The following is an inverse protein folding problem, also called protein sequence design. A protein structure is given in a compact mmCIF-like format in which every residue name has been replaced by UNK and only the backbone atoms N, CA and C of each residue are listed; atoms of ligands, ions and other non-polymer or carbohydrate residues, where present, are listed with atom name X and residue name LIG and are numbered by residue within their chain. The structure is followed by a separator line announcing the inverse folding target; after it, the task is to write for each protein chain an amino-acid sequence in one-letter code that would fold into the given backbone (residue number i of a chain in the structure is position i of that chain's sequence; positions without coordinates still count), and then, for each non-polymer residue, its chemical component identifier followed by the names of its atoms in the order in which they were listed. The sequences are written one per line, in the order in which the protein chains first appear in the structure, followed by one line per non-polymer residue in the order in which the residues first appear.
data_IF_714168400122
#
_entry.id   IF_714168400122
#
_cell.length_a   1.000
_cell.length_b   1.000
_cell.length_c   1.000
_cell.angle_alpha   90.00
_cell.angle_beta   90.00
_cell.angle_gamma   90.00
#
_symmetry.space_group_name_H-M   'P 1'
#
loop_
_entity.id
_entity.type
_entity.pdbx_description
1 polymer ?
#
# COMPACT_ATOMS: atom_id res chain seq x y z
N UNK A 1 21.52 2.55 -22.08
CA UNK A 1 21.22 2.84 -20.95
C UNK A 1 19.81 2.24 -19.96
N UNK A 2 19.74 1.99 -19.08
CA UNK A 2 18.30 1.34 -18.42
C UNK A 2 17.49 2.55 -17.53
N UNK A 3 16.62 2.78 -18.03
CA UNK A 3 15.55 3.86 -17.11
C UNK A 3 15.90 3.58 -15.65
N UNK A 4 15.93 4.85 -14.66
CA UNK A 4 16.17 5.00 -13.60
C UNK A 4 14.76 4.34 -12.72
N UNK A 5 13.62 4.03 -13.86
CA UNK A 5 12.15 3.52 -13.45
C UNK A 5 11.96 2.23 -13.66
N UNK A 6 13.01 1.15 -14.64
CA UNK A 6 13.29 0.25 -14.91
C UNK A 6 13.30 -0.93 -13.36
N UNK A 7 12.37 -1.47 -13.68
CA UNK A 7 12.02 -2.43 -12.27
C UNK A 7 12.24 -3.94 -13.16
N UNK A 8 13.36 -4.36 -14.23
CA UNK A 8 13.36 -5.52 -14.84
C UNK A 8 13.98 -6.56 -14.20
N UNK A 9 13.86 -7.83 -13.32
CA UNK A 9 14.33 -8.68 -12.90
C UNK A 9 14.45 -8.16 -11.05
N UNK A 10 13.24 -7.19 -11.11
CA UNK A 10 13.13 -7.03 -9.56
C UNK A 10 11.69 -8.20 -9.09
N UNK A 11 11.88 -8.52 -7.78
CA UNK A 11 10.21 -9.10 -7.38
C UNK A 11 9.87 -8.10 -6.21
N UNK A 12 8.44 -7.91 -6.42
CA UNK A 12 7.86 -7.27 -5.82
C UNK A 12 6.38 -8.27 -5.00
N UNK A 13 6.39 -7.55 -3.76
CA UNK A 13 5.08 -8.19 -2.97
C UNK A 13 4.56 -6.47 -3.06
N UNK A 14 3.19 -7.29 -3.38
CA UNK A 14 1.78 -6.21 -3.33
C UNK A 14 0.75 -7.18 -2.51
N UNK A 15 0.48 -6.32 -1.17
CA UNK A 15 -0.17 -6.77 -0.13
C UNK A 15 -1.82 -6.11 -0.87
N UNK A 16 -2.97 -6.47 -1.00
CA UNK A 16 -4.53 -6.50 -1.23
C UNK A 16 -4.50 -5.94 -2.81
N UNK A 17 -3.81 -6.90 -3.35
CA UNK A 17 -3.82 -7.13 -4.70
C UNK A 17 -4.58 -7.46 -5.60
N UNK A 18 -5.43 -8.01 -4.52
CA UNK A 18 -6.70 -8.55 -5.50
C UNK A 18 -7.74 -7.54 -6.52
N UNK A 19 -7.79 -6.32 -6.02
CA UNK A 19 -8.78 -5.06 -6.67
C UNK A 19 -8.25 -3.78 -6.14
N UNK A 20 -8.59 -2.38 -6.76
CA UNK A 20 -8.59 -1.53 -6.14
C UNK A 20 -7.33 -0.96 -6.50
N UNK A 21 -6.59 -0.37 -5.36
CA UNK A 21 -5.18 0.19 -5.45
C UNK A 21 -4.43 -0.75 -5.63
N UNK A 22 -4.49 -1.78 -4.97
CA UNK A 22 -3.32 -2.59 -4.57
C UNK A 22 -3.03 -3.44 -6.00
N UNK A 23 -4.28 -3.55 -6.76
CA UNK A 23 -4.22 -4.27 -7.85
C UNK A 23 -3.52 -3.51 -9.29
N UNK A 24 -3.91 -1.55 -9.05
CA UNK A 24 -3.11 -0.99 -10.07
C UNK A 24 -1.74 -1.05 -9.52
N UNK A 25 -1.11 -0.80 -8.23
CA UNK A 25 0.20 -0.55 -8.24
C UNK A 25 0.88 -2.18 -8.55
N UNK A 26 0.49 -3.32 -8.35
CA UNK A 26 0.80 -4.42 -8.65
C UNK A 26 1.37 -4.42 -10.24
N UNK A 27 -0.05 -3.89 -11.60
CA UNK A 27 -0.42 -3.81 -12.46
C UNK A 27 0.98 -3.04 -12.81
N UNK A 28 1.37 -1.47 -12.27
CA UNK A 28 1.94 -0.42 -12.97
C UNK A 28 3.10 -1.16 -12.84
N UNK A 29 4.23 -1.88 -11.85
CA UNK A 29 5.14 -2.63 -11.25
C UNK A 29 5.68 -3.45 -12.09
N UNK A 30 4.46 -4.22 -12.71
CA UNK A 30 4.55 -4.79 -13.56
C UNK A 30 5.10 -4.92 -15.05
N UNK A 31 3.89 -3.49 -15.63
CA UNK A 31 4.71 -2.79 -16.76
C UNK A 31 5.80 -2.32 -16.43
N UNK A 32 6.45 -1.86 -15.31
CA UNK A 32 7.59 -1.48 -15.29
C UNK A 32 8.93 -2.61 -15.22
N UNK A 33 8.47 -3.79 -15.30
CA UNK A 33 9.58 -4.91 -15.40
C UNK A 33 9.38 -5.77 -14.12
N UNK A 34 8.58 -5.30 -13.38
CA UNK A 34 8.72 -6.45 -11.90
C UNK A 34 8.19 -7.85 -11.98
N UNK A 35 8.21 -8.99 -11.24
CA UNK A 35 7.74 -10.33 -11.65
C UNK A 35 6.99 -9.91 -9.72
N UNK A 36 5.73 -10.24 -9.48
CA UNK A 36 4.98 -9.88 -8.87
C UNK A 36 4.62 -11.14 -7.68
N UNK A 37 4.49 -10.92 -6.28
CA UNK A 37 4.35 -12.12 -5.13
C UNK A 37 2.66 -11.11 -5.24
N UNK A 38 1.24 -11.32 -5.50
CA UNK A 38 -0.07 -10.79 -5.02
C UNK A 38 -0.35 -11.23 -3.76
N UNK A 39 -0.46 -10.71 -2.51
CA UNK A 39 -1.32 -11.36 -1.30
C UNK A 39 -2.50 -10.28 -0.65
N UNK A 40 -3.49 -11.48 -0.93
CA UNK A 40 -4.92 -10.81 -0.66
C UNK A 40 -5.82 -11.99 0.25
N UNK A 41 -6.43 -11.82 1.33
CA UNK A 41 -7.42 -12.60 2.16
C UNK A 41 -7.87 -13.60 0.96
N UNK A 42 -8.61 -13.23 -0.21
CA UNK A 42 -9.62 -13.81 -0.81
C UNK A 42 -8.94 -14.10 -2.62
N UNK A 43 -7.40 -14.10 -2.59
CA UNK A 43 -6.47 -14.12 -3.60
C UNK A 43 -7.44 -15.34 -4.19
N UNK A 44 -7.56 -15.93 -5.65
CA UNK A 44 -7.73 -17.03 -5.95
C UNK A 44 -5.83 -17.38 -6.77
N UNK A 45 -5.61 -18.56 -6.47
CA UNK A 45 -5.08 -19.37 -6.00
C UNK A 45 -4.38 -19.25 -7.89
N UNK A 46 -5.24 -19.15 -9.03
CA UNK A 46 -4.67 -19.04 -9.95
C UNK A 46 -6.11 -18.68 -11.02
N UNK A 47 -5.62 -17.87 -12.84
CA UNK A 47 -6.78 -17.35 -12.74
C UNK A 47 -7.46 -15.99 -12.49
N UNK A 48 -6.85 -15.41 -11.28
CA UNK A 48 -7.12 -13.88 -10.76
C UNK A 48 -7.40 -13.13 -12.56
N UNK A 49 -7.94 -11.86 -12.20
CA UNK A 49 -7.69 -10.70 -13.21
C UNK A 49 -6.35 -10.03 -12.73
N UNK A 50 -5.74 -9.90 -11.67
CA UNK A 50 -4.07 -9.35 -11.07
C UNK A 50 -3.20 -10.37 -11.92
N UNK A 51 -3.26 -11.70 -11.80
CA UNK A 51 -2.46 -12.63 -12.41
C UNK A 51 -2.60 -12.30 -14.33
N UNK A 52 -4.04 -12.36 -14.82
CA UNK A 52 -3.92 -11.76 -16.04
C UNK A 52 -3.03 -10.43 -16.61
N UNK A 53 -3.57 -9.45 -15.40
CA UNK A 53 -2.59 -8.34 -15.61
C UNK A 53 -1.01 -8.79 -16.11
N UNK A 54 -0.55 -8.91 -15.06
CA UNK A 54 0.74 -9.13 -14.36
C UNK A 54 1.29 -9.92 -15.73
N UNK A 55 0.75 -10.79 -15.89
CA UNK A 55 1.25 -11.48 -16.90
C UNK A 55 1.11 -11.13 -18.53
N UNK A 56 0.23 -10.81 -18.59
CA UNK A 56 -0.14 -9.80 -20.07
C UNK A 56 1.31 -9.03 -20.24
N UNK A 57 2.45 -8.34 -19.18
CA UNK A 57 3.43 -7.66 -19.34
C UNK A 57 4.25 -8.50 -19.33
N UNK A 58 4.35 -9.82 -19.98
CA UNK A 58 4.91 -10.83 -19.71
C UNK A 58 6.01 -11.22 -18.59
N UNK A 59 5.43 -10.39 -17.10
CA UNK A 59 5.90 -10.75 -16.18
C UNK A 59 5.20 -12.05 -15.04
N UNK A 60 5.67 -12.51 -14.09
CA UNK A 60 5.85 -13.62 -13.51
C UNK A 60 4.50 -13.28 -12.67
N UNK A 61 3.59 -14.14 -11.90
CA UNK A 61 2.68 -13.78 -11.20
C UNK A 61 2.83 -15.27 -10.26
N UNK A 62 2.50 -14.78 -8.49
CA UNK A 62 2.69 -15.73 -7.69
C UNK A 62 1.40 -15.52 -6.59
N UNK A 63 0.61 -16.21 -6.44
CA UNK A 63 -0.54 -15.53 -5.82
C UNK A 63 -0.36 -15.93 -4.20
N UNK A 64 -0.68 -15.70 -3.35
CA UNK A 64 -1.11 -15.89 -1.97
C UNK A 64 -2.31 -15.47 -1.25
N UNK A 65 -2.85 -16.10 -0.61
CA UNK A 65 -4.12 -16.26 0.21
C UNK A 65 -3.32 -15.63 1.62
N UNK A 66 -3.64 -14.47 2.24
CA UNK A 66 -3.65 -14.52 3.75
C UNK A 66 -4.50 -13.54 4.11
N UNK A 67 -4.61 -13.46 5.47
CA UNK A 67 -5.94 -12.66 5.76
C UNK A 67 -5.07 -12.19 7.20
N UNK A 68 -4.82 -10.79 6.99
CA UNK A 68 -3.99 -9.70 7.82
C UNK A 68 -4.77 -9.36 8.62
N UNK A 69 -6.23 -10.03 8.90
CA UNK A 69 -6.85 -9.87 11.03
C UNK A 69 -5.98 -11.48 11.24
N UNK A 70 -5.61 -11.99 10.60
CA UNK A 70 -5.10 -13.43 11.71
C UNK A 70 -3.03 -12.95 11.72
N UNK A 71 -3.14 -12.90 12.89
CA UNK A 71 -1.51 -12.98 13.58
C UNK A 71 -0.66 -13.75 13.09
N UNK A 72 -1.17 -15.10 12.84
CA UNK A 72 -0.22 -16.18 13.16
C UNK A 72 -0.43 -16.55 11.39
N UNK A 73 -1.09 -16.32 10.58
CA UNK A 73 -0.63 -16.25 9.51
C UNK A 73 -0.02 -15.47 8.50
N UNK A 74 -0.30 -14.18 9.56
CA UNK A 74 1.03 -12.91 8.92
C UNK A 74 2.35 -13.42 9.18
N UNK A 75 2.45 -13.88 10.28
CA UNK A 75 3.76 -14.47 11.34
C UNK A 75 4.45 -15.55 10.11
N UNK A 76 3.42 -16.13 9.58
CA UNK A 76 3.95 -17.66 8.66
C UNK A 76 4.02 -17.09 7.85
N UNK A 77 3.45 -16.22 7.06
CA UNK A 77 3.21 -15.08 5.57
C UNK A 77 4.83 -14.81 5.90
N UNK A 78 5.20 -14.08 6.72
CA UNK A 78 6.61 -13.22 6.56
C UNK A 78 8.12 -14.43 6.88
N UNK A 79 7.73 -15.38 7.56
CA UNK A 79 8.68 -16.84 7.35
C UNK A 79 8.80 -17.03 6.15
N UNK A 80 7.82 -17.36 5.47
CA UNK A 80 7.66 -17.54 4.05
C UNK A 80 8.51 -16.67 3.21
N UNK A 81 8.34 -15.22 3.23
CA UNK A 81 8.78 -14.60 2.27
C UNK A 81 10.21 -14.05 2.72
N UNK A 82 10.40 -13.77 4.00
CA UNK A 82 12.46 -13.41 4.53
C UNK A 82 13.30 -14.52 3.69
N UNK A 83 12.83 -15.39 3.24
CA UNK A 83 13.76 -16.36 2.71
C UNK A 83 13.50 -16.12 0.86
N UNK A 84 12.80 -15.46 0.50
CA UNK A 84 12.87 -14.76 -0.65
C UNK A 84 13.90 -13.88 -0.95
N UNK A 85 14.61 -13.34 -2.49
CA UNK A 85 14.92 -12.00 -2.63
C UNK A 85 13.72 -11.11 -3.28
N UNK A 86 13.08 -10.64 -1.93
CA UNK A 86 11.83 -9.77 -2.50
C UNK A 86 13.14 -8.32 -2.38
N UNK A 87 12.66 -7.21 -3.63
CA UNK A 87 13.16 -6.22 -3.68
C UNK A 87 12.26 -4.72 -3.48
N UNK A 88 10.90 -5.00 -3.61
CA UNK A 88 10.02 -4.43 -3.18
C UNK A 88 8.82 -5.00 -2.26
N UNK A 89 8.41 -4.47 -1.64
CA UNK A 89 7.43 -4.35 -0.18
C UNK A 89 6.36 -3.93 -0.38
N UNK A 90 5.37 -3.68 -1.32
CA UNK A 90 4.25 -2.65 -1.07
C UNK A 90 3.19 -2.98 0.18
N UNK A 91 2.88 -2.30 1.11
CA UNK A 91 2.09 -2.66 2.50
C UNK A 91 0.53 -1.85 1.72
N UNK A 92 -0.08 -2.27 0.86
CA UNK A 92 -1.57 -2.08 0.84
C UNK A 92 -2.40 -2.28 1.58
N UNK A 93 -2.84 -3.81 1.61
CA UNK A 93 -3.65 -4.67 2.54
C UNK A 93 -3.98 -3.29 3.74
N UNK A 94 -5.65 -3.38 3.61
CA UNK A 94 -6.02 -2.26 4.44
C UNK A 94 -7.83 -2.49 4.87
N UNK A 95 -8.47 -2.53 6.00
CA UNK A 95 -9.71 -2.18 5.98
C UNK A 95 -10.07 -1.05 7.03
N UNK A 96 -11.50 -0.77 6.50
CA UNK A 96 -11.81 0.64 7.10
C UNK A 96 -13.07 -0.09 7.86
N UNK A 97 -13.42 0.48 9.29
CA UNK A 97 -14.60 0.06 9.88
C UNK A 97 -15.07 1.39 10.33
N UNK A 98 -16.41 1.67 10.44
CA UNK A 98 -17.48 2.87 10.41
C UNK A 98 -18.14 2.78 11.50
N UNK A 99 -18.04 3.87 12.53
CA UNK A 99 -18.81 4.16 13.86
C UNK A 99 -18.71 4.94 14.21
N UNK A 100 -19.72 6.09 15.16
CA UNK A 100 -19.34 6.99 16.05
C UNK A 100 -18.45 6.77 16.94
N UNK A 101 -17.54 7.81 17.58
CA UNK A 101 -16.31 7.45 18.26
C UNK A 101 -16.98 6.80 19.48
N UNK A 102 -17.53 7.56 20.18
CA UNK A 102 -18.56 7.22 21.71
C UNK A 102 -19.00 5.81 21.74
N UNK A 103 -19.78 5.26 20.36
CA UNK A 103 -19.79 3.81 20.53
C UNK A 103 -19.04 2.73 19.96
N UNK A 104 -18.07 3.39 19.43
CA UNK A 104 -17.33 2.37 18.67
C UNK A 104 -16.51 1.27 19.44
N UNK A 105 -16.93 0.16 18.55
CA UNK A 105 -16.67 -1.64 19.40
C UNK A 105 -14.99 -1.65 18.75
N UNK A 106 -14.85 -2.36 20.54
CA UNK A 106 -13.13 -2.08 20.32
C UNK A 106 -12.73 -3.33 19.53
N UNK A 107 -13.75 -3.96 19.22
CA UNK A 107 -13.17 -5.07 18.15
C UNK A 107 -13.24 -4.69 16.79
N UNK A 108 -13.65 -3.86 16.85
CA UNK A 108 -13.89 -3.09 15.47
C UNK A 108 -12.47 -2.29 15.10
N UNK A 109 -12.00 -1.42 16.52
CA UNK A 109 -10.79 -1.19 16.79
C UNK A 109 -9.73 -1.77 16.27
N UNK A 110 -9.64 -2.85 17.50
CA UNK A 110 -8.65 -3.76 17.40
C UNK A 110 -8.44 -4.64 15.71
N UNK A 111 -9.29 -5.33 15.13
CA UNK A 111 -9.24 -4.98 13.89
C UNK A 111 -8.72 -4.40 12.75
N UNK A 112 -8.92 -2.88 12.59
CA UNK A 112 -8.60 -2.00 12.17
C UNK A 112 -6.98 -1.86 12.63
N UNK A 113 -6.63 -1.89 13.74
CA UNK A 113 -4.80 -1.78 13.81
C UNK A 113 -4.24 -3.04 13.68
N UNK A 114 -4.92 -4.11 13.46
CA UNK A 114 -4.42 -5.50 13.30
C UNK A 114 -3.94 -5.20 11.55
N UNK A 115 -4.70 -5.22 11.25
CA UNK A 115 -4.48 -5.16 9.59
C UNK A 115 -4.33 -3.91 8.89
N UNK A 116 -4.27 -2.99 9.55
CA UNK A 116 -3.84 -1.64 8.95
C UNK A 116 -2.51 -1.45 9.01
N UNK A 117 -1.73 -1.63 10.16
CA UNK A 117 -1.01 -0.99 11.42
C UNK A 117 0.39 -2.12 11.58
N UNK A 118 -0.22 -3.63 12.27
CA UNK A 118 0.32 -4.07 13.53
C UNK A 118 0.97 -5.06 12.07
N UNK A 119 0.17 -5.90 11.21
CA UNK A 119 0.30 -7.09 10.26
C UNK A 119 1.37 -6.29 9.20
N UNK A 120 1.20 -4.72 9.00
CA UNK A 120 2.16 -4.09 7.96
C UNK A 120 3.44 -4.09 8.41
N UNK A 121 3.63 -3.93 9.85
CA UNK A 121 5.05 -3.86 10.28
C UNK A 121 5.50 -5.33 10.56
N UNK A 122 4.70 -6.39 11.07
CA UNK A 122 5.46 -7.64 10.92
C UNK A 122 5.94 -8.36 10.04
N UNK A 123 5.15 -7.67 8.64
CA UNK A 123 5.78 -8.46 7.24
C UNK A 123 6.72 -7.41 6.74
N UNK A 124 7.00 -5.65 7.40
CA UNK A 124 8.11 -5.08 6.83
C UNK A 124 9.18 -5.98 7.67
N UNK A 125 9.11 -5.98 8.71
CA UNK A 125 10.08 -6.51 9.23
C UNK A 125 10.67 -7.77 9.19
N UNK A 126 10.31 -8.90 8.68
CA UNK A 126 10.67 -9.72 8.38
C UNK A 126 11.44 -9.78 6.93
N UNK A 127 10.49 -9.85 5.82
CA UNK A 127 10.83 -8.88 4.64
C UNK A 127 12.22 -7.63 4.64
N UNK A 128 12.28 -7.21 5.45
CA UNK A 128 13.40 -6.34 5.59
C UNK A 128 14.38 -6.64 6.27
N UNK A 129 14.66 -7.45 7.07
CA UNK A 129 16.02 -8.06 7.68
C UNK A 129 16.73 -9.25 6.26
N UNK A 130 15.86 -9.79 5.01
CA UNK A 130 16.53 -9.65 3.95
C UNK A 130 16.84 -8.61 3.54
N UNK A 131 16.40 -7.64 3.13
CA UNK A 131 17.10 -6.40 2.26
C UNK A 131 17.79 -5.90 2.91
N UNK A 132 18.00 -5.46 4.25
CA UNK A 132 19.04 -5.01 5.01
C UNK A 132 20.79 -5.71 5.00
N UNK A 133 20.27 -7.15 5.15
CA UNK A 133 21.46 -8.33 4.77
C UNK A 133 22.24 -7.98 3.16
N UNK A 134 21.38 -8.15 2.29
CA UNK A 134 21.72 -7.66 0.94
C UNK A 134 21.91 -6.07 0.41
N UNK A 135 22.09 -5.45 1.54
CA UNK A 135 22.04 -3.60 1.59
C UNK A 135 20.80 -3.08 0.31
N UNK A 136 20.55 -3.63 -0.16
CA UNK A 136 19.31 -3.00 -0.98
C UNK A 136 17.59 -3.35 -1.11
N UNK A 137 16.23 -2.43 -0.50
CA UNK A 137 14.89 -2.76 -0.80
C UNK A 137 14.38 -1.62 -0.64
N UNK A 138 13.22 -1.32 -0.96
CA UNK A 138 12.36 -0.61 -1.04
C UNK A 138 10.90 -1.12 -0.35
N UNK A 139 10.60 -0.50 0.52
CA UNK A 139 9.20 -0.65 1.08
C UNK A 139 8.22 0.52 1.28
N UNK A 140 7.20 0.38 0.78
CA UNK A 140 6.47 1.26 0.54
C UNK A 140 5.24 1.06 1.10
N UNK A 141 4.42 2.31 1.94
CA UNK A 141 3.67 1.64 2.79
C UNK A 141 2.09 2.63 1.98
N UNK A 142 0.73 2.43 2.24
CA UNK A 142 -0.37 3.18 1.68
C UNK A 142 -1.08 4.13 2.86
N UNK A 143 -0.13 4.91 3.07
CA UNK A 143 -0.85 5.85 3.84
C UNK A 143 -2.29 6.36 3.57
N UNK A 144 -2.96 7.74 3.89
CA UNK A 144 -4.22 8.10 4.16
C UNK A 144 -3.58 9.90 3.94
N UNK A 145 -4.91 10.69 3.51
CA UNK A 145 -5.19 11.66 3.42
C UNK A 145 -5.22 12.20 4.95
N UNK A 146 -5.80 11.24 6.16
CA UNK A 146 -6.13 11.02 7.50
C UNK A 146 -4.57 10.63 8.08
N UNK A 147 -3.77 10.51 7.29
CA UNK A 147 -2.29 10.55 8.25
C UNK A 147 -2.14 12.14 7.98
N UNK A 148 -2.31 13.04 8.05
CA UNK A 148 -2.20 14.38 7.63
C UNK A 148 -3.48 15.09 8.75
N UNK A 149 -4.54 14.48 8.39
CA UNK A 149 -6.08 14.98 8.90
C UNK A 149 -6.91 13.92 9.75
N UNK A 150 -8.12 14.25 10.81
CA UNK A 150 -8.86 13.56 11.64
C UNK A 150 -9.97 13.34 9.95
N UNK A 151 -10.91 12.07 10.35
CA UNK A 151 -12.13 11.47 10.12
C UNK A 151 -13.05 11.11 10.67
N UNK A 152 -14.11 12.08 10.08
CA UNK A 152 -15.41 11.30 10.83
C UNK A 152 -16.03 9.59 10.65
N UNK A 153 -16.18 9.10 12.24
CA UNK A 153 -16.64 7.95 12.15
C UNK A 153 -15.77 6.92 11.61
N UNK A 154 -14.27 7.19 12.02
CA UNK A 154 -13.47 6.29 11.77
C UNK A 154 -12.20 6.53 12.26
N UNK A 155 -12.12 6.26 13.74
CA UNK A 155 -11.26 6.64 14.73
C UNK A 155 -9.82 5.49 14.37
N UNK A 156 -9.97 4.28 14.64
CA UNK A 156 -9.42 3.32 14.18
C UNK A 156 -8.24 3.14 12.87
N UNK A 157 -9.07 3.65 12.19
CA UNK A 157 -8.34 4.29 10.76
C UNK A 157 -7.58 5.06 10.90
N UNK A 158 -8.26 6.53 11.16
CA UNK A 158 -7.36 7.27 11.21
C UNK A 158 -6.16 7.28 12.25
N UNK A 159 -6.16 6.60 13.37
CA UNK A 159 -5.10 6.11 13.82
C UNK A 159 -3.68 5.75 13.84
N UNK A 160 -4.29 4.48 12.90
CA UNK A 160 -3.77 3.69 11.64
C UNK A 160 -2.83 3.63 10.82
N UNK A 161 -3.52 4.92 9.93
CA UNK A 161 -2.69 5.76 8.97
C UNK A 161 -1.88 6.47 9.77
N UNK A 162 -2.23 7.53 10.67
CA UNK A 162 -1.44 8.17 11.45
C UNK A 162 -0.16 7.35 11.89
N UNK A 163 -0.47 6.06 12.28
CA UNK A 163 1.14 5.19 12.68
C UNK A 163 1.57 4.84 11.57
N UNK A 164 1.27 4.53 10.61
CA UNK A 164 1.87 4.57 9.38
C UNK A 164 2.88 5.31 8.95
N UNK A 165 2.32 6.63 8.97
CA UNK A 165 3.34 8.23 8.66
C UNK A 165 4.45 7.68 9.41
N UNK A 166 3.94 7.68 11.15
CA UNK A 166 5.21 7.66 12.28
C UNK A 166 6.15 5.97 11.77
N UNK A 167 5.64 5.51 11.22
CA UNK A 167 6.47 3.87 11.48
C UNK A 167 7.29 3.96 9.87
N UNK A 168 7.07 5.00 8.70
CA UNK A 168 7.42 5.10 7.88
C UNK A 168 8.47 5.92 8.22
N UNK A 169 8.64 6.99 8.91
CA UNK A 169 9.81 7.77 9.36
C UNK A 169 10.98 7.02 10.39
N UNK A 170 10.08 6.10 11.09
CA UNK A 170 11.41 4.82 11.98
C UNK A 170 12.03 4.00 11.00
N UNK A 171 11.13 3.66 10.32
CA UNK A 171 12.51 2.36 9.52
C UNK A 171 12.92 3.44 8.88
N UNK A 172 12.75 4.15 8.11
CA UNK A 172 13.24 5.21 6.76
C UNK A 172 14.71 5.42 7.76
N UNK A 173 15.05 5.98 9.01
CA UNK A 173 15.70 6.47 9.49
C UNK A 173 17.19 5.52 10.10
N UNK A 174 16.51 4.20 10.51
CA UNK A 174 17.02 3.28 10.76
C UNK A 174 17.75 2.27 9.78
N UNK A 175 16.87 2.65 8.81
CA UNK A 175 17.44 1.47 7.91
C UNK A 175 17.83 2.33 6.12
N UNK A 176 18.11 3.33 6.25
CA UNK A 176 18.32 4.02 4.76
C UNK A 176 19.79 4.12 4.44
N UNK A 177 20.20 4.38 5.96
CA UNK A 177 22.20 4.15 5.83
C UNK A 177 22.37 2.76 5.71
N UNK A 178 21.71 1.70 5.63
CA UNK A 178 21.79 0.24 5.19
C UNK A 178 20.99 -0.26 3.73
N UNK A 179 20.85 0.77 3.12
CA UNK A 179 20.62 1.12 0.96
C UNK A 179 18.72 0.38 1.45
N UNK A 180 18.24 0.05 2.28
CA UNK A 180 16.46 0.20 2.47
C UNK A 180 16.27 1.67 2.29
N UNK A 181 15.07 1.83 1.27
CA UNK A 181 14.76 2.77 1.47
C UNK A 181 13.22 2.74 2.32
N UNK A 182 12.17 3.28 2.86
CA UNK A 182 10.86 3.38 3.60
C UNK A 182 10.49 4.41 3.30
N UNK A 183 9.17 4.30 2.51
CA UNK A 183 8.52 5.50 2.15
C UNK A 183 6.59 5.15 2.08
N UNK A 184 5.96 6.13 1.85
CA UNK A 184 4.27 6.19 1.90
C UNK A 184 3.92 6.63 0.64
N UNK A 185 2.76 6.05 0.23
CA UNK A 185 1.84 6.72 -0.97
C UNK A 185 0.55 7.61 0.16
N UNK A 186 0.32 8.45 0.36
CA UNK A 186 -1.39 9.07 0.37
C UNK A 186 -2.12 9.33 -0.35
N UNK A 187 -2.90 8.23 -1.00
CA UNK A 187 -3.98 7.98 -1.36
C UNK A 187 -5.00 9.10 -1.18
N UNK A 188 -5.37 10.37 -1.86
CA UNK A 188 -6.91 10.88 -1.66
C UNK A 188 -7.74 10.08 -2.00
N UNK A 189 -9.16 10.63 -2.75
CA UNK A 189 -10.16 10.33 -3.02
C UNK A 189 -10.04 9.36 -4.08
N UNK A 190 -9.91 8.12 -4.23
CA UNK A 190 -9.44 7.24 -5.28
C UNK A 190 -10.71 6.35 -5.67
N UNK A 191 -12.01 6.35 -6.61
CA UNK A 191 -13.03 5.62 -7.21
C UNK A 191 -12.45 4.07 -6.50
N UNK A 192 -12.87 3.38 -6.14
CA UNK A 192 -12.78 1.92 -5.81
C UNK A 192 -14.17 1.54 -4.58
N UNK A 193 -14.13 0.38 -4.48
CA UNK A 193 -15.50 -0.32 -3.95
C UNK A 193 -15.44 0.74 -2.37
N UNK A 194 -14.66 0.74 -1.67
CA UNK A 194 -14.47 1.23 -0.66
C UNK A 194 -14.85 2.99 -0.43
N UNK A 195 -15.19 3.60 -1.60
CA UNK A 195 -15.41 4.79 -1.75
C UNK A 195 -16.86 4.78 -2.72
N UNK A 196 -17.31 3.97 -2.68
CA UNK A 196 -18.49 3.07 -3.67
C UNK A 196 -19.83 4.36 -2.98
N UNK A 197 -19.95 4.29 -1.17
CA UNK A 197 -20.64 4.55 -0.90
C UNK A 197 -21.22 6.12 -0.78
N UNK A 198 -19.65 6.40 -1.20
CA UNK A 198 -19.56 7.69 -0.85
C UNK A 198 -19.45 8.51 -2.54
N UNK A 199 -19.38 7.65 -3.65
CA UNK A 199 -19.93 8.46 -4.99
C UNK A 199 -21.02 8.14 -4.95
N UNK A 200 -22.00 7.09 -4.59
CA UNK A 200 -23.79 6.92 -4.82
C UNK A 200 -24.28 8.00 -4.13
N UNK A 201 -23.42 8.52 -3.13
CA UNK A 201 -24.49 9.66 -2.25
C UNK A 201 -24.15 11.14 -3.21
N UNK A 202 -25.21 11.74 -3.96
CA UNK A 202 -24.77 12.70 -5.02
C UNK A 202 -24.49 14.30 -3.78
N UNK A 203 -24.60 14.68 -2.69
CA UNK A 203 -24.44 15.64 -1.70
C UNK A 203 -23.02 15.42 -1.09
N UNK A 204 -22.62 13.98 -0.84
CA UNK A 204 -21.36 13.53 -0.74
C UNK A 204 -20.21 14.16 -1.28
N UNK A 205 -20.32 13.22 -2.52
CA UNK A 205 -19.81 13.21 -3.65
C UNK A 205 -19.68 14.25 -4.54
N UNK A 206 -20.57 15.38 -4.33
CA UNK A 206 -20.27 16.93 -4.59
C UNK A 206 -19.61 17.80 -3.98
N UNK A 207 -19.81 17.72 -2.47
CA UNK A 207 -18.63 18.07 -1.39
C UNK A 207 -17.37 17.78 -1.68
N UNK A 208 -17.27 16.92 -2.01
CA UNK A 208 -15.99 16.00 -1.94
C UNK A 208 -14.99 16.72 -3.36
N UNK A 209 -15.69 16.48 -4.18
CA UNK A 209 -15.55 17.27 -5.23
C UNK A 209 -15.06 18.71 -5.76
N UNK A 210 -15.76 19.47 -5.26
CA UNK A 210 -15.63 20.80 -5.36
C UNK A 210 -14.67 21.13 -4.00
N UNK A 211 -14.27 20.39 -3.07
CA UNK A 211 -12.83 20.27 -2.65
C UNK A 211 -11.20 19.94 -3.25
N UNK A 212 -12.14 18.95 -4.49
CA UNK A 212 -10.24 18.21 -4.76
C UNK A 212 -9.56 19.66 -6.13
N UNK A 213 -9.02 20.30 -6.07
CA UNK A 213 -8.03 20.85 -7.08
C UNK A 213 -8.65 20.50 -8.07
N UNK A 214 -8.12 19.22 -8.53
CA UNK A 214 -7.90 18.10 -9.48
C UNK A 214 -9.43 18.57 -10.53
N UNK A 215 -10.57 18.88 -10.09
CA UNK A 215 -12.02 18.38 -10.14
C UNK A 215 -12.57 17.04 -10.56
N UNK A 216 -11.83 16.51 -9.88
CA UNK A 216 -12.15 14.67 -10.38
C UNK A 216 -12.01 13.77 -9.47
N UNK A 217 -12.68 12.40 -8.85
CA UNK A 217 -11.84 11.18 -8.20
C UNK A 217 -10.82 11.17 -9.00
N UNK A 218 -9.93 10.48 -7.76
CA UNK A 218 -8.56 10.05 -8.71
C UNK A 218 -9.05 7.90 -8.87
N UNK A 219 -8.42 7.95 -9.25
CA UNK A 219 -8.64 6.40 -10.21
C UNK A 219 -7.10 5.53 -9.75
N UNK A 220 -7.14 4.06 -9.69
CA UNK A 220 -5.85 3.19 -9.23
C UNK A 220 -4.61 3.49 -9.80
N UNK A 221 -5.03 4.11 -11.44
CA UNK A 221 -3.97 4.02 -12.13
C UNK A 221 -2.93 5.18 -11.98
N UNK A 222 -4.27 6.59 -11.03
CA UNK A 222 -3.06 7.49 -11.06
C UNK A 222 -1.94 7.59 -9.53
N UNK A 223 -2.23 6.51 -9.10
CA UNK A 223 -1.11 5.73 -8.19
C UNK A 223 0.35 5.36 -8.44
N UNK A 224 -0.03 4.31 -9.90
CA UNK A 224 1.10 3.91 -10.45
C UNK A 224 2.18 4.43 -10.49
N UNK A 225 2.37 5.73 -11.15
CA UNK A 225 3.64 6.83 -11.34
C UNK A 225 4.23 6.43 -10.08
N UNK A 226 3.52 7.15 -9.25
CA UNK A 226 4.24 7.54 -7.63
C UNK A 226 5.12 5.94 -7.11
N UNK A 227 3.80 4.79 -7.34
CA UNK A 227 4.10 3.88 -7.02
C UNK A 227 5.83 3.05 -7.29
N UNK A 228 5.77 3.03 -8.97
CA UNK A 228 7.03 2.95 -9.86
C UNK A 228 8.45 3.60 -9.33
N UNK A 229 7.90 4.89 -9.18
CA UNK A 229 9.01 6.17 -8.37
C UNK A 229 9.99 5.18 -7.43
N UNK A 230 9.09 5.49 -5.91
CA UNK A 230 8.94 5.01 -4.77
C UNK A 230 9.82 3.62 -4.58
N UNK A 231 9.70 2.91 -5.97
CA UNK A 231 9.95 1.57 -6.02
C UNK A 231 11.36 1.31 -6.71
N UNK A 232 11.44 1.94 -7.70
CA UNK A 232 12.90 2.01 -8.27
C UNK A 232 14.12 2.88 -7.88
N UNK A 233 15.41 2.69 -8.74
CA UNK A 233 16.50 3.56 -8.60
C UNK A 233 16.70 5.25 -8.75
N UNK A 234 15.44 5.52 -9.37
CA UNK A 234 14.70 7.49 -9.09
C UNK A 234 14.44 7.80 -8.28
N UNK A 235 14.00 6.78 -7.06
CA UNK A 235 14.31 7.63 -4.96
C UNK A 235 15.19 6.67 -4.80
N UNK A 236 16.84 6.53 -4.57
CA UNK A 236 17.36 6.04 -4.12
C UNK A 236 17.60 7.51 -3.28
N UNK A 237 17.44 8.66 -3.21
CA UNK A 237 17.51 9.21 -2.25
C UNK A 237 16.45 10.00 -1.47
N UNK A 238 15.40 9.35 -1.37
CA UNK A 238 14.36 9.13 -1.26
C UNK A 238 13.76 8.31 0.23
N UNK A 239 13.74 9.45 1.18
CA UNK A 239 13.14 8.06 2.26
C UNK A 239 12.50 8.97 3.54
N UNK A 240 11.90 8.57 3.97
CA UNK A 240 10.72 8.55 5.29
C UNK A 240 9.55 9.39 4.82
N UNK A 241 9.80 9.75 3.45
CA UNK A 241 8.40 10.82 3.17
C UNK A 241 6.95 10.12 2.82
N UNK A 242 6.15 10.65 2.79
CA UNK A 242 4.79 10.67 2.83
C UNK A 242 4.40 10.96 1.72
N UNK A 243 4.03 10.40 0.77
CA UNK A 243 3.76 11.46 -0.90
C UNK A 243 2.16 11.80 -1.13
N UNK A 244 1.76 12.36 -1.00
CA UNK A 244 0.42 12.63 -1.07
C UNK A 244 0.44 12.30 -3.11
N UNK A 245 -0.73 11.70 -3.11
CA UNK A 245 -1.42 11.27 -4.38
C UNK A 245 -2.97 11.71 -4.31
N UNK A 246 -3.39 12.73 -4.16
CA UNK A 246 -4.84 13.22 -3.71
C UNK A 246 -5.60 14.45 -4.74
N UNK A 247 -5.12 14.77 -5.80
CA UNK A 247 -5.34 15.65 -6.47
C UNK A 247 -5.39 16.84 -5.89
N UNK A 248 -4.43 17.09 -4.91
CA UNK A 248 -3.94 18.48 -4.34
C UNK A 248 -5.01 18.79 -3.40
N UNK A 249 -5.48 17.62 -2.36
CA UNK A 249 -6.57 18.14 -1.47
C UNK A 249 -6.06 18.75 -0.53
N UNK A 250 -4.78 18.07 -0.11
CA UNK A 250 -3.98 18.50 1.32
C UNK A 250 -3.20 20.21 0.97
N UNK A 251 -3.06 20.09 -0.36
CA UNK A 251 -2.68 21.58 -0.41
C UNK A 251 -3.49 22.83 -0.44
N UNK A 252 -5.10 22.68 -0.28
CA UNK A 252 -5.52 23.81 -0.10
C UNK A 252 -5.95 23.53 1.46
#
# INVERSE_FOLDING_TARGET
MTSAFDLTGRLAIVTGARRGIGFAMAEALAQAGADIIGVSATLEASGSAIEQAVTSHGRRFEAIACDFADVDAIAALGERLAVRPVDILVNNAGTIERAPAAEHPIELWDRVIQVNLSSQFVLSQAVGRSMLERGHGKIIFTASMLSFQGGVNVPGYTAAKSGVAGLTKALANEWAGRGVNVNAIAPGYIATDNTQALQDDPARSRAILDRIPAGRWGVGADLGGATVFLASAASDYVSGIVLPVDGGWLGR
#
